data_IF_138167997244
#
_entry.id   IF_138167997244
#
_cell.length_a   1.000
_cell.length_b   1.000
_cell.length_c   1.000
_cell.angle_alpha   90.00
_cell.angle_beta   90.00
_cell.angle_gamma   90.00
#
_symmetry.space_group_name_H-M   'P 1'
#
loop_
_entity.id
_entity.type
_entity.pdbx_description
1 polymer ?
#
# COMPACT_ATOMS: atom_id res chain seq x y z
N UNK A 1 -16.96 -11.94 17.85
CA UNK A 1 -16.38 -10.92 17.58
C UNK A 1 -15.42 -10.64 16.67
N UNK A 2 -15.47 -10.17 15.26
CA UNK A 2 -14.44 -9.87 14.72
C UNK A 2 -13.67 -8.81 15.38
N UNK A 3 -12.49 -9.05 15.49
CA UNK A 3 -11.04 -8.70 16.35
C UNK A 3 -11.69 -6.91 16.08
N UNK A 4 -10.99 -5.93 16.61
CA UNK A 4 -10.93 -4.78 16.25
C UNK A 4 -9.49 -4.44 15.60
N UNK A 5 -9.82 -5.10 14.36
CA UNK A 5 -9.17 -4.93 13.12
C UNK A 5 -8.76 -3.48 12.21
N UNK A 6 -7.71 -3.25 12.50
CA UNK A 6 -6.88 -2.13 12.24
C UNK A 6 -7.98 -0.59 11.81
N UNK A 7 -6.71 0.29 11.82
CA UNK A 7 -6.88 1.52 11.47
C UNK A 7 -8.32 2.32 12.47
N UNK A 8 -8.39 2.38 13.17
CA UNK A 8 -8.88 3.50 13.95
C UNK A 8 -8.05 4.99 14.53
N UNK A 9 -6.62 4.61 13.87
CA UNK A 9 -6.24 6.30 13.58
C UNK A 9 -6.93 6.77 11.93
N UNK A 10 -7.92 7.21 11.87
CA UNK A 10 -8.68 7.69 10.83
C UNK A 10 -7.64 9.40 11.23
N UNK A 11 -6.58 9.00 10.47
CA UNK A 11 -5.29 10.02 10.04
C UNK A 11 -5.98 11.46 9.27
N UNK A 12 -7.17 11.03 8.46
CA UNK A 12 -8.19 11.73 8.03
C UNK A 12 -9.11 12.31 8.77
N UNK A 13 -9.46 13.88 8.60
CA UNK A 13 -10.65 13.77 9.50
C UNK A 13 -12.04 13.71 9.13
N UNK A 14 -13.16 13.17 9.59
CA UNK A 14 -14.28 12.65 9.26
C UNK A 14 -14.90 13.67 7.62
N UNK A 15 -14.61 14.98 8.31
CA UNK A 15 -15.05 15.64 7.20
C UNK A 15 -14.39 15.44 5.72
N UNK A 16 -12.72 15.39 5.78
CA UNK A 16 -12.10 14.80 4.61
C UNK A 16 -12.40 13.51 3.95
N UNK A 17 -12.33 12.68 5.00
CA UNK A 17 -13.01 11.23 4.07
C UNK A 17 -14.28 11.72 3.56
N UNK A 18 -15.24 12.24 4.24
CA UNK A 18 -16.55 12.38 3.69
C UNK A 18 -16.33 13.26 2.14
N UNK A 19 -15.57 14.30 2.27
CA UNK A 19 -15.00 15.40 0.71
C UNK A 19 -15.09 13.95 -0.15
N UNK A 20 -14.05 13.30 0.73
CA UNK A 20 -13.16 11.94 -0.33
C UNK A 20 -13.84 11.11 -1.02
N UNK A 21 -15.41 10.80 -0.31
CA UNK A 21 -15.85 9.80 -0.89
C UNK A 21 -17.08 10.65 -1.76
N UNK A 22 -17.30 11.79 -2.13
CA UNK A 22 -18.21 12.93 -2.55
C UNK A 22 -17.64 12.60 -4.11
N UNK A 23 -18.59 11.80 -5.07
CA UNK A 23 -17.83 12.28 -6.35
C UNK A 23 -18.15 13.30 -6.94
N UNK A 24 -19.11 14.33 -6.74
CA UNK A 24 -19.44 15.80 -6.89
C UNK A 24 -18.17 16.57 -6.24
N UNK A 25 -17.25 16.00 -5.03
CA UNK A 25 -16.39 17.13 -4.82
C UNK A 25 -15.74 17.86 -5.70
N UNK A 26 -15.41 19.18 -5.62
CA UNK A 26 -13.89 19.27 -6.70
C UNK A 26 -12.59 18.71 -6.34
N UNK A 27 -12.19 17.93 -7.61
CA UNK A 27 -10.70 17.04 -7.29
C UNK A 27 -9.91 17.54 -6.94
N UNK A 28 -9.21 19.08 -7.87
CA UNK A 28 -8.43 20.07 -7.56
C UNK A 28 -8.38 20.50 -6.13
N UNK A 29 -8.89 20.63 -5.59
CA UNK A 29 -9.36 21.52 -4.31
C UNK A 29 -9.28 20.23 -3.01
N UNK A 30 -9.61 19.09 -3.22
CA UNK A 30 -9.33 18.20 -2.89
C UNK A 30 -8.50 17.32 -2.73
N UNK A 31 -7.19 17.31 -3.93
CA UNK A 31 -5.79 17.16 -3.54
C UNK A 31 -5.13 17.58 -2.93
N UNK A 32 -5.17 19.14 -3.03
CA UNK A 32 -4.31 20.52 -2.46
C UNK A 32 -4.82 20.37 -0.86
N UNK A 33 -6.05 19.59 -0.50
CA UNK A 33 -6.67 19.92 0.90
C UNK A 33 -5.96 18.52 1.70
N UNK A 34 -5.74 17.50 0.94
CA UNK A 34 -5.16 16.27 1.28
C UNK A 34 -3.37 16.27 1.40
N UNK A 35 -3.02 17.01 0.83
CA UNK A 35 -1.62 17.11 0.79
C UNK A 35 -1.38 18.47 2.00
N UNK A 36 -1.84 19.07 1.93
CA UNK A 36 -1.82 20.26 3.04
C UNK A 36 -2.27 19.17 4.53
N UNK A 37 -3.25 18.31 4.58
CA UNK A 37 -3.62 17.66 5.20
C UNK A 37 -2.40 16.29 6.31
N UNK A 38 -1.73 15.89 4.54
CA UNK A 38 -1.14 14.41 5.30
C UNK A 38 0.57 15.25 4.89
N UNK A 39 0.82 16.43 4.71
CA UNK A 39 2.01 16.96 4.60
C UNK A 39 2.51 16.54 3.16
N UNK A 40 4.39 16.99 4.00
CA UNK A 40 4.96 16.74 2.43
C UNK A 40 5.23 15.25 2.74
N UNK A 41 6.06 14.53 1.59
CA UNK A 41 6.47 13.17 1.55
C UNK A 41 7.47 13.04 2.71
N UNK A 42 7.22 12.07 3.55
CA UNK A 42 8.69 11.52 4.32
C UNK A 42 8.29 12.60 5.38
N UNK A 43 8.09 13.87 5.47
CA UNK A 43 7.54 14.91 6.25
C UNK A 43 6.95 14.11 8.03
N UNK A 44 6.01 13.95 7.89
CA UNK A 44 5.23 12.54 9.09
C UNK A 44 5.24 11.62 8.97
N UNK A 45 6.73 10.93 8.16
CA UNK A 45 6.55 9.42 8.21
C UNK A 45 6.04 8.84 7.16
N UNK A 46 6.28 8.05 6.73
CA UNK A 46 6.03 6.86 5.39
C UNK A 46 4.66 6.04 5.94
N UNK A 47 5.30 5.34 7.52
CA UNK A 47 4.32 5.01 7.89
C UNK A 47 3.01 5.47 8.49
N UNK A 48 2.77 6.93 8.75
CA UNK A 48 1.69 7.25 8.76
C UNK A 48 1.14 8.35 6.84
N UNK A 49 2.02 7.96 6.24
CA UNK A 49 1.52 7.95 4.61
C UNK A 49 0.79 6.72 4.34
N UNK A 50 1.01 5.34 4.56
CA UNK A 50 0.37 4.25 4.25
C UNK A 50 -0.61 4.28 4.91
N UNK A 51 -0.64 4.46 6.21
CA UNK A 51 -2.08 4.60 7.11
C UNK A 51 -3.17 5.36 6.51
N UNK A 52 -3.01 6.57 5.56
CA UNK A 52 -3.76 7.49 5.41
C UNK A 52 -4.01 6.85 3.93
N UNK A 53 -3.17 6.09 3.05
CA UNK A 53 -3.66 5.58 1.69
C UNK A 53 -4.32 4.57 1.95
N UNK A 54 -4.44 3.89 2.94
CA UNK A 54 -5.23 2.94 3.04
C UNK A 54 -6.65 3.52 3.61
N UNK A 55 -6.70 4.38 4.08
CA UNK A 55 -7.86 4.88 4.38
C UNK A 55 -8.66 5.47 3.67
N UNK A 56 -7.70 6.33 2.91
CA UNK A 56 -8.01 6.71 1.06
C UNK A 56 -8.91 5.66 0.34
N UNK A 57 -8.15 4.53 0.50
CA UNK A 57 -8.56 3.41 -0.46
C UNK A 57 -9.96 2.92 -0.08
N UNK A 58 -9.85 2.67 1.12
CA UNK A 58 -11.43 2.48 1.33
C UNK A 58 -12.32 3.29 1.13
N UNK A 59 -11.74 5.10 1.17
CA UNK A 59 -13.35 5.42 1.01
C UNK A 59 -13.23 5.56 -0.52
N UNK A 60 -12.48 6.31 -1.48
CA UNK A 60 -12.43 6.07 -2.58
C UNK A 60 -10.96 6.21 -3.28
N UNK A 61 -10.97 4.91 -3.57
CA UNK A 61 -9.66 4.02 -4.69
C UNK A 61 -9.05 4.89 -5.99
N UNK A 62 -9.98 5.38 -6.80
CA UNK A 62 -9.54 6.77 -7.62
C UNK A 62 -8.73 7.66 -6.82
N UNK A 63 -9.19 8.73 -6.36
CA UNK A 63 -8.26 9.80 -5.32
C UNK A 63 -7.26 9.35 -4.85
N UNK A 64 -7.18 7.73 -4.45
CA UNK A 64 -6.02 7.17 -3.54
C UNK A 64 -4.93 7.58 -4.83
N UNK A 65 -5.43 6.45 -5.57
CA UNK A 65 -4.16 6.22 -7.06
C UNK A 65 -3.94 7.72 -7.26
N UNK A 66 -4.46 8.37 -7.74
CA UNK A 66 -4.38 9.80 -8.19
C UNK A 66 -3.32 10.16 -7.29
N UNK A 67 -3.85 10.67 -5.81
CA UNK A 67 -2.66 10.95 -4.85
C UNK A 67 -1.56 10.26 -4.58
N UNK A 68 -1.38 9.31 -4.49
CA UNK A 68 -0.17 8.32 -4.73
C UNK A 68 1.04 9.04 -5.92
N UNK A 69 0.45 9.52 -6.78
CA UNK A 69 0.89 9.43 -8.60
C UNK A 69 1.65 11.30 -8.38
N UNK A 70 0.92 12.01 -7.85
CA UNK A 70 1.21 13.69 -7.23
C UNK A 70 2.26 13.20 -6.28
N UNK A 71 2.48 12.07 -5.45
CA UNK A 71 3.59 12.30 -3.96
C UNK A 71 5.07 11.95 -4.94
N UNK A 72 5.06 11.90 -6.13
CA UNK A 72 6.32 11.76 -6.47
C UNK A 72 7.84 11.24 -5.35
N UNK A 73 7.26 9.86 -4.71
CA UNK A 73 8.37 8.89 -3.87
C UNK A 73 9.32 8.21 -4.66
N UNK A 74 9.82 7.70 -4.58
CA UNK A 74 11.30 6.26 -5.50
C UNK A 74 9.94 5.06 -5.27
N UNK A 75 10.08 4.18 -6.29
CA UNK A 75 9.83 3.14 -7.05
C UNK A 75 9.03 2.40 -5.80
N UNK A 76 10.11 2.08 -4.69
CA UNK A 76 9.97 1.38 -3.67
C UNK A 76 8.41 1.99 -2.55
N UNK A 77 8.48 3.34 -2.72
CA UNK A 77 7.70 3.81 -1.88
C UNK A 77 5.87 4.13 -2.59
N UNK A 78 6.44 4.34 -3.59
CA UNK A 78 4.99 4.53 -4.48
C UNK A 78 4.25 3.04 -4.87
N UNK A 79 5.16 1.60 -4.87
CA UNK A 79 5.19 0.39 -4.98
C UNK A 79 3.93 0.07 -3.61
N UNK A 80 5.00 0.18 -2.11
CA UNK A 80 4.36 0.35 -0.80
C UNK A 80 3.07 1.03 -0.48
N UNK A 81 3.15 2.49 -1.41
CA UNK A 81 1.87 3.23 -0.67
C UNK A 81 0.59 2.78 -1.82
N UNK A 82 0.66 2.40 -3.11
CA UNK A 82 0.10 1.86 -3.66
C UNK A 82 -0.90 0.37 -3.44
N UNK A 83 -0.02 -0.13 -2.32
CA UNK A 83 -0.12 -1.90 -2.32
C UNK A 83 -1.43 -1.22 -0.96
N UNK A 84 -0.32 -0.45 -0.34
CA UNK A 84 -1.66 0.16 0.85
C UNK A 84 -3.19 0.33 0.92
N UNK A 85 -3.32 1.58 -0.87
CA UNK A 85 -4.58 1.95 -1.10
C UNK A 85 -5.16 0.45 -1.41
N UNK A 86 -4.87 -0.81 -1.79
CA UNK A 86 -5.30 -2.15 -1.83
C UNK A 86 -5.73 -2.38 -0.55
N UNK A 87 -5.09 -2.39 0.23
CA UNK A 87 -5.09 -2.97 1.72
C UNK A 87 -6.38 -2.15 1.90
N UNK A 88 -6.77 -0.97 1.83
CA UNK A 88 -8.09 -0.06 2.31
C UNK A 88 -9.40 -0.88 1.42
N UNK A 89 -9.07 -0.87 0.14
CA UNK A 89 -10.10 -1.46 -1.02
C UNK A 89 -10.27 -2.78 -0.76
N UNK A 90 -9.35 -3.85 0.16
CA UNK A 90 -9.75 -5.21 0.14
C UNK A 90 -10.12 -5.19 1.66
N UNK A 91 -9.91 -4.55 2.64
CA UNK A 91 -10.51 -4.39 3.63
C UNK A 91 -11.98 -3.86 4.02
N UNK A 92 -12.44 -3.26 2.83
CA UNK A 92 -13.73 -2.10 2.22
C UNK A 92 -14.92 -3.75 2.26
N UNK A 93 -13.74 -4.75 0.75
CA UNK A 93 -14.83 -5.96 0.65
C UNK A 93 -14.75 -7.00 1.75
N UNK A 94 -13.84 -7.05 2.45
CA UNK A 94 -13.67 -8.17 3.32
C UNK A 94 -15.22 -7.70 4.34
N UNK A 95 -15.13 -6.71 4.87
CA UNK A 95 -16.50 -5.65 5.76
C UNK A 95 -17.42 -6.25 4.96
N UNK A 96 -17.77 -5.75 3.97
CA UNK A 96 -18.95 -5.63 3.43
C UNK A 96 -19.35 -7.50 2.70
N UNK A 97 -18.72 -8.36 2.74
CA UNK A 97 -18.65 -9.71 2.46
C UNK A 97 -19.31 -10.38 3.86
N UNK A 98 -20.50 -11.18 3.41
CA UNK A 98 -21.69 -12.47 4.07
C UNK A 98 -21.17 -13.32 4.26
N UNK A 99 -19.94 -14.01 3.47
CA UNK A 99 -19.31 -15.37 3.49
C UNK A 99 -18.38 -15.88 4.20
N UNK A 100 -18.99 -16.64 5.33
CA UNK A 100 -18.29 -16.75 6.26
C UNK A 100 -16.45 -17.37 6.57
N UNK A 101 -16.53 -18.64 5.90
CA UNK A 101 -15.65 -19.31 5.42
C UNK A 101 -14.34 -18.47 4.55
N UNK A 102 -14.54 -17.62 3.09
CA UNK A 102 -14.17 -17.03 2.52
C UNK A 102 -13.75 -15.82 3.34
N UNK A 103 -14.30 -14.98 3.96
CA UNK A 103 -14.35 -13.78 4.97
C UNK A 103 -12.73 -13.96 5.77
N UNK A 104 -12.49 -15.30 6.63
CA UNK A 104 -11.90 -15.67 7.68
C UNK A 104 -10.49 -15.62 7.06
N UNK A 105 -10.12 -16.40 5.35
CA UNK A 105 -8.91 -16.85 5.00
C UNK A 105 -8.77 -15.25 4.24
N UNK A 106 -9.43 -14.07 3.71
CA UNK A 106 -9.45 -13.18 3.10
C UNK A 106 -8.70 -11.91 4.30
N UNK A 107 -9.27 -12.35 5.37
CA UNK A 107 -8.92 -11.41 6.57
C UNK A 107 -7.62 -11.40 6.74
N UNK A 108 -7.17 -12.98 6.94
CA UNK A 108 -5.50 -13.24 7.24
C UNK A 108 -4.85 -12.41 6.23
N UNK A 109 -4.72 -12.52 5.15
CA UNK A 109 -4.35 -11.89 3.98
C UNK A 109 -4.02 -10.82 3.83
N UNK A 110 -5.35 -9.52 4.46
CA UNK A 110 -5.38 -8.49 4.26
C UNK A 110 -4.46 -8.24 5.78
N UNK A 111 -4.12 -8.83 6.74
CA UNK A 111 -3.75 -8.55 8.11
C UNK A 111 -2.28 -8.54 7.45
N UNK A 112 -1.90 -9.84 6.74
CA UNK A 112 -0.69 -10.32 6.71
C UNK A 112 0.20 -9.22 5.71
N UNK A 113 -0.93 -8.57 4.85
CA UNK A 113 0.16 -7.94 3.83
C UNK A 113 0.27 -6.34 4.17
N UNK A 114 -0.97 -5.76 5.38
CA UNK A 114 -0.87 -4.58 5.89
C UNK A 114 0.57 -4.55 6.81
N UNK A 115 0.52 -5.79 8.03
CA UNK A 115 1.47 -5.74 8.46
C UNK A 115 2.96 -5.91 8.13
N UNK A 116 3.32 -6.12 7.05
CA UNK A 116 4.46 -6.36 5.70
C UNK A 116 4.69 -5.00 5.42
N UNK A 117 3.39 -4.11 5.24
CA UNK A 117 3.75 -2.91 4.47
C UNK A 117 4.24 -1.69 5.27
N UNK A 118 3.19 -1.91 7.03
CA UNK A 118 3.59 -0.98 7.94
C UNK A 118 5.25 -1.24 8.00
N UNK A 119 5.57 -2.59 8.49
CA UNK A 119 6.94 -2.78 8.85
C UNK A 119 7.89 -2.19 7.57
N UNK A 120 7.34 -1.99 6.35
CA UNK A 120 8.60 -1.46 5.47
C UNK A 120 8.66 0.03 5.37
N UNK A 121 7.50 0.03 5.44
CA UNK A 121 7.30 1.84 5.58
C UNK A 121 7.87 2.46 7.05
N UNK A 122 7.66 2.13 8.32
CA UNK A 122 8.48 2.07 9.03
C UNK A 122 9.67 2.29 9.47
N UNK A 123 10.55 0.98 8.39
CA UNK A 123 11.75 0.97 8.59
C UNK A 123 12.28 2.18 7.38
N UNK A 124 11.65 2.42 6.28
CA UNK A 124 12.23 3.92 5.61
C UNK A 124 12.14 5.23 6.28
N UNK A 125 11.32 5.07 7.20
CA UNK A 125 10.87 5.98 8.49
C UNK A 125 12.18 5.91 9.62
N UNK A 126 12.90 5.20 10.17
CA UNK A 126 14.41 5.05 10.56
C UNK A 126 15.13 5.36 9.80
N UNK A 127 15.36 5.06 8.25
CA UNK A 127 16.80 5.40 7.67
C UNK A 127 16.33 6.84 7.31
N UNK A 128 15.55 7.24 7.11
CA UNK A 128 14.99 8.76 6.92
C UNK A 128 15.77 9.75 8.07
N UNK A 129 15.17 8.92 9.25
CA UNK A 129 15.24 10.06 10.69
C UNK A 129 17.25 9.60 11.14
N UNK A 130 17.68 9.03 10.27
CA UNK A 130 19.36 8.83 11.16
C UNK A 130 20.22 8.82 9.64
N UNK A 131 18.90 9.64 8.85
CA UNK A 131 20.07 10.38 7.34
C UNK A 131 20.42 9.57 6.73
N UNK A 132 20.57 8.24 6.53
CA UNK A 132 21.30 7.31 5.56
C UNK A 132 20.22 6.70 3.85
N UNK A 133 21.05 6.27 3.32
CA UNK A 133 19.76 6.38 1.90
C UNK A 133 19.96 4.09 2.42
N UNK A 134 18.42 4.44 1.48
CA UNK A 134 18.43 2.57 1.43
C UNK A 134 19.13 2.11 0.28
N UNK A 135 20.32 1.46 0.85
CA UNK A 135 20.83 1.11 -0.66
C UNK A 135 20.02 -0.22 -0.86
N UNK A 136 20.67 -0.68 -2.07
CA UNK A 136 20.35 -1.31 -3.66
C UNK A 136 19.92 -2.97 -2.64
N UNK A 137 20.66 -3.85 -1.26
CA UNK A 137 20.13 -4.65 -1.01
C UNK A 137 19.49 -4.62 -0.38
N UNK A 138 19.29 -3.64 0.60
CA UNK A 138 17.82 -3.43 1.52
C UNK A 138 16.61 -3.04 0.52
N UNK A 139 16.92 -1.96 -0.32
CA UNK A 139 15.64 -2.15 -1.26
C UNK A 139 15.26 -3.07 -2.01
N UNK A 140 16.19 -4.19 -2.23
CA UNK A 140 15.18 -4.89 -3.10
C UNK A 140 14.77 -6.17 -1.78
N UNK A 141 15.09 -5.88 -0.78
CA UNK A 141 14.41 -7.41 0.64
C UNK A 141 13.09 -5.84 0.28
N UNK A 142 13.03 -4.91 0.63
CA UNK A 142 11.88 -4.18 0.94
C UNK A 142 11.07 -4.14 -0.30
N UNK A 143 11.60 -4.38 -1.65
CA UNK A 143 10.39 -4.66 -2.97
C UNK A 143 10.28 -5.87 -2.65
N UNK A 144 10.91 -7.20 -2.43
CA UNK A 144 10.23 -8.54 -2.13
C UNK A 144 9.30 -8.57 -0.99
N UNK A 145 9.15 -7.93 0.24
CA UNK A 145 8.57 -7.95 1.17
C UNK A 145 6.94 -7.22 0.35
N UNK A 146 7.04 -6.11 -0.20
CA UNK A 146 5.55 -5.18 -0.73
C UNK A 146 4.86 -5.88 -1.47
N UNK A 147 5.69 -6.60 -2.48
CA UNK A 147 5.54 -7.61 -3.19
C UNK A 147 4.66 -8.95 -2.99
N UNK A 148 5.01 -9.80 -1.92
CA UNK A 148 5.04 -10.18 -0.93
C UNK A 148 3.45 -10.15 -0.95
N UNK A 149 3.30 -8.52 0.20
CA UNK A 149 1.72 -8.04 0.03
C UNK A 149 1.30 -7.88 -0.90
N UNK A 150 1.35 -7.43 -2.03
CA UNK A 150 0.77 -7.76 -3.15
C UNK A 150 0.01 -8.99 -3.47
N UNK A 151 0.92 -9.76 -3.44
CA UNK A 151 0.49 -10.84 -3.78
C UNK A 151 -0.59 -11.51 -2.74
N UNK A 152 -0.53 -11.21 -1.71
CA UNK A 152 -1.51 -11.77 -0.52
C UNK A 152 -2.63 -11.20 -0.83
N UNK A 153 -2.87 -9.91 -1.20
CA UNK A 153 -4.27 -9.36 -1.71
C UNK A 153 -4.60 -9.95 -3.27
N UNK A 154 -3.66 -10.24 -3.78
CA UNK A 154 -4.37 -11.05 -5.09
C UNK A 154 -5.02 -11.96 -4.14
N UNK A 155 -4.58 -12.94 -3.83
CA UNK A 155 -5.40 -13.77 -3.02
C UNK A 155 -6.78 -13.61 -2.21
N UNK A 156 -6.71 -12.29 -1.77
CA UNK A 156 -8.27 -11.47 -1.25
C UNK A 156 -8.80 -11.46 -2.53
N UNK A 157 -8.49 -11.05 -3.36
CA UNK A 157 -9.40 -10.74 -4.63
C UNK A 157 -9.94 -11.97 -5.34
N UNK A 158 -9.47 -13.06 -5.37
CA UNK A 158 -9.52 -14.27 -5.61
C UNK A 158 -10.57 -14.67 -4.48
N UNK A 159 -10.50 -14.80 -3.49
CA UNK A 159 -12.04 -15.01 -2.34
C UNK A 159 -12.84 -13.85 -2.32
N UNK A 160 -12.87 -13.25 -2.33
CA UNK A 160 -13.91 -12.21 -2.73
C UNK A 160 -14.96 -11.62 -3.57
N UNK A 161 -16.00 -11.52 -3.68
CA UNK A 161 -17.13 -10.51 -4.90
C UNK A 161 -16.44 -9.10 -4.73
N UNK A 162 -16.67 -8.99 -6.25
CA UNK A 162 -15.74 -7.73 -6.72
C UNK A 162 -14.07 -7.56 -6.29
N UNK A 163 -13.47 -8.20 -6.08
CA UNK A 163 -11.99 -8.22 -5.90
C UNK A 163 -10.95 -8.06 -7.07
N UNK A 164 -11.62 -7.68 -7.84
CA UNK A 164 -11.08 -7.79 -9.62
C UNK A 164 -10.50 -6.02 -9.55
N UNK A 165 -11.30 -5.15 -8.57
CA UNK A 165 -10.67 -4.02 -8.06
C UNK A 165 -9.58 -4.04 -7.43
N UNK A 166 -9.31 -4.76 -6.29
CA UNK A 166 -7.93 -5.00 -5.96
C UNK A 166 -6.56 -5.67 -6.50
N UNK A 167 -7.23 -6.34 -7.03
CA UNK A 167 -5.96 -6.53 -8.43
C UNK A 167 -5.80 -5.65 -9.40
N UNK A 168 -6.47 -5.22 -10.25
CA UNK A 168 -6.55 -3.82 -10.73
C UNK A 168 -5.50 -2.86 -10.32
N UNK A 169 -5.01 -2.71 -8.75
CA UNK A 169 -4.64 -1.64 -8.42
C UNK A 169 -2.94 -2.02 -8.07
N UNK A 170 -2.15 -3.69 -8.08
CA UNK A 170 -1.65 -3.91 -7.56
C UNK A 170 -0.92 -5.10 -8.74
N UNK A 171 -1.41 -5.35 -9.64
CA UNK A 171 -0.83 -6.37 -10.74
C UNK A 171 0.51 -6.48 -11.79
N UNK A 172 0.53 -5.07 -11.50
CA UNK A 172 1.89 -4.69 -12.70
C UNK A 172 3.10 -4.99 -11.32
N UNK A 173 2.87 -4.71 -10.01
CA UNK A 173 4.09 -5.20 -8.87
C UNK A 173 4.25 -7.00 -8.98
N UNK A 174 2.85 -7.19 -9.05
CA UNK A 174 2.82 -8.93 -8.98
C UNK A 174 3.26 -9.41 -10.33
N UNK A 175 3.01 -9.07 -11.63
CA UNK A 175 3.77 -9.61 -12.67
C UNK A 175 5.08 -9.22 -13.49
N UNK A 176 5.39 -8.37 -12.43
CA UNK A 176 7.24 -7.83 -13.24
C UNK A 176 8.02 -9.11 -13.47
N UNK A 177 7.84 -9.40 -14.08
CA UNK A 177 9.02 -10.44 -14.94
C UNK A 177 10.71 -10.44 -14.61
N UNK A 178 10.87 -8.84 -14.76
CA UNK A 178 12.27 -8.30 -14.87
C UNK A 178 12.67 -8.44 -13.46
N UNK A 179 11.83 -8.10 -12.57
CA UNK A 179 11.88 -8.78 -10.78
C UNK A 179 12.19 -10.22 -10.62
N UNK A 180 11.38 -10.77 -10.72
CA UNK A 180 11.26 -11.99 -10.74
C UNK A 180 12.41 -12.96 -11.12
N UNK A 181 13.00 -12.29 -12.28
CA UNK A 181 14.67 -13.23 -12.96
C UNK A 181 15.49 -12.48 -11.87
N UNK A 182 15.52 -11.22 -11.63
CA UNK A 182 16.48 -10.64 -10.46
C UNK A 182 16.63 -11.56 -9.22
N UNK A 183 15.34 -11.27 -8.47
CA UNK A 183 14.98 -12.60 -7.68
C UNK A 183 16.13 -13.89 -7.74
N UNK A 184 15.35 -14.46 -8.69
CA UNK A 184 15.51 -15.56 -8.91
C UNK A 184 17.34 -15.79 -9.20
N UNK A 185 17.90 -15.19 -9.45
CA UNK A 185 19.75 -15.00 -9.81
C UNK A 185 20.19 -14.51 -8.27
N UNK A 186 19.31 -13.83 -7.50
CA UNK A 186 19.72 -13.36 -6.00
C UNK A 186 19.98 -15.49 -5.23
N UNK A 187 18.81 -15.86 -6.03
CA UNK A 187 18.63 -17.06 -4.86
C UNK A 187 19.76 -17.67 -5.16
N UNK A 188 20.45 -17.98 -6.65
CA UNK A 188 21.32 -18.79 -6.88
C UNK A 188 22.88 -18.07 -6.45
N UNK A 189 22.88 -16.84 -5.55
CA UNK A 189 23.99 -16.24 -5.07
C UNK A 189 24.55 -15.46 -5.65
N UNK A 190 24.12 -14.83 -6.90
CA UNK A 190 24.10 -13.70 -7.71
C UNK A 190 23.16 -12.26 -7.61
N UNK A 191 23.73 -11.24 -6.62
CA UNK A 191 23.63 -10.43 -5.69
C UNK A 191 23.67 -8.97 -6.78
N UNK A 192 24.76 -9.11 -7.61
CA UNK A 192 25.00 -8.21 -9.01
C UNK A 192 23.61 -7.02 -9.86
N UNK A 193 22.68 -7.85 -9.61
CA UNK A 193 21.61 -7.42 -10.55
C UNK A 193 20.73 -6.34 -9.27
N UNK A 194 20.97 -6.61 -8.35
CA UNK A 194 20.80 -5.42 -7.51
C UNK A 194 21.86 -4.24 -7.16
N UNK A 195 23.16 -4.28 -7.73
CA UNK A 195 24.16 -3.11 -7.52
C UNK A 195 23.59 -2.35 -8.49
N UNK A 196 23.54 -1.33 -8.54
CA UNK A 196 24.04 0.27 -9.14
C UNK A 196 22.69 0.81 -9.58
N UNK A 197 21.34 0.23 -9.07
CA UNK A 197 20.31 1.18 -9.20
C UNK A 197 19.99 2.53 -8.19
N UNK A 198 21.02 3.42 -7.85
CA UNK A 198 20.69 4.74 -7.45
C UNK A 198 19.36 5.55 -8.29
#
# INVERSE_FOLDING_TARGET
MLPNWLYTQQLLTVELAAAVADPSADRAALLARLRASLGEPGRRGWEQHGRAFAALGAASPPVAVEFVRELVATDLVDAALRTSVAVGVATRLVRASSDEPAIGAAVIEVLTAQAALLRVLSMLDLFQMQGKEVDATVRASFQTVVRGAAAALVRVADLLPDGACVRALITDLVDDREWSERVARTLTGDWTSFEGSA
#
